data_IF_289176933747
#
_entry.id   IF_289176933747
#
_cell.length_a   1.000
_cell.length_b   1.000
_cell.length_c   1.000
_cell.angle_alpha   90.00
_cell.angle_beta   90.00
_cell.angle_gamma   90.00
#
_symmetry.space_group_name_H-M   'P 1'
#
loop_
_entity.id
_entity.type
_entity.pdbx_description
1 polymer ?
#
# COMPACT_ATOMS: atom_id res chain seq x y z
N UNK A 1 -106.34 12.50 11.88
CA UNK A 1 -106.73 13.75 10.88
C UNK A 1 -106.81 15.01 11.84
N UNK A 2 -106.77 15.66 10.59
CA UNK A 2 -105.94 17.21 11.00
C UNK A 2 -106.23 17.85 12.51
N UNK A 3 -104.98 19.07 13.03
CA UNK A 3 -105.23 20.10 12.99
C UNK A 3 -105.09 20.49 14.71
N UNK A 4 -104.36 21.26 15.52
CA UNK A 4 -104.26 22.44 15.26
C UNK A 4 -103.13 23.38 16.28
N UNK A 5 -102.70 24.13 16.00
CA UNK A 5 -102.49 25.35 16.84
C UNK A 5 -101.34 25.35 18.18
N UNK A 6 -100.05 25.79 17.81
CA UNK A 6 -99.75 27.21 19.08
C UNK A 6 -99.35 26.81 20.60
N UNK A 7 -98.26 27.57 20.49
CA UNK A 7 -97.41 29.04 21.12
C UNK A 7 -98.30 28.51 23.12
N UNK A 8 -97.09 28.95 23.81
CA UNK A 8 -96.95 29.55 24.45
C UNK A 8 -95.76 29.32 25.63
N UNK A 9 -95.29 30.39 26.15
CA UNK A 9 -93.86 30.22 27.36
C UNK A 9 -94.75 30.33 28.75
N UNK A 10 -94.07 29.55 29.60
CA UNK A 10 -94.33 29.45 31.20
C UNK A 10 -93.26 28.91 32.11
N UNK A 11 -92.36 29.34 32.66
CA UNK A 11 -91.26 29.37 34.01
C UNK A 11 -91.99 28.54 35.01
N UNK A 12 -91.82 27.95 35.38
CA UNK A 12 -92.05 27.98 36.99
C UNK A 12 -90.58 26.80 37.79
N UNK A 13 -89.69 27.33 38.63
CA UNK A 13 -89.26 26.70 39.52
C UNK A 13 -89.71 26.03 40.78
N UNK A 14 -89.32 24.96 41.22
CA UNK A 14 -89.73 24.82 42.65
C UNK A 14 -88.49 24.03 43.21
N UNK A 15 -87.50 24.10 44.17
CA UNK A 15 -86.53 23.48 45.50
C UNK A 15 -86.54 21.68 45.17
N UNK A 16 -85.16 21.75 45.70
CA UNK A 16 -84.41 20.66 46.87
C UNK A 16 -84.86 19.81 47.34
N UNK A 17 -83.98 18.60 46.91
CA UNK A 17 -83.96 17.51 48.18
C UNK A 17 -82.28 16.71 48.30
N UNK A 18 -81.37 17.36 49.98
CA UNK A 18 -80.37 17.07 49.66
C UNK A 18 -80.58 15.86 51.21
N UNK A 19 -79.74 14.85 50.34
CA UNK A 19 -79.07 14.20 51.41
C UNK A 19 -78.74 12.72 51.02
N UNK A 20 -77.76 12.56 50.42
CA UNK A 20 -76.37 11.58 51.17
C UNK A 20 -76.16 10.34 50.98
N UNK A 21 -75.32 9.84 49.80
CA UNK A 21 -74.17 8.87 50.27
C UNK A 21 -73.70 8.65 49.32
N UNK A 22 -71.90 8.57 49.16
CA UNK A 22 -71.23 8.66 48.37
C UNK A 22 -70.95 7.75 47.78
N UNK A 23 -70.52 7.26 46.25
CA UNK A 23 -69.85 6.47 45.61
C UNK A 23 -69.02 6.92 44.35
N UNK A 24 -67.73 6.79 44.26
CA UNK A 24 -66.87 7.22 43.31
C UNK A 24 -67.09 6.85 41.92
N UNK A 25 -67.06 8.12 40.96
CA UNK A 25 -66.96 7.48 39.72
C UNK A 25 -65.36 8.06 39.37
N UNK A 26 -64.49 6.83 38.48
CA UNK A 26 -63.12 7.63 38.59
C UNK A 26 -63.37 7.86 36.88
N UNK A 27 -62.11 8.87 37.19
CA UNK A 27 -61.47 9.95 36.15
C UNK A 27 -60.99 8.93 35.64
N UNK A 28 -61.83 8.69 34.57
CA UNK A 28 -61.06 8.12 32.96
C UNK A 28 -60.48 9.56 32.14
N UNK A 29 -59.39 9.89 32.34
CA UNK A 29 -58.17 10.64 31.59
C UNK A 29 -58.09 10.02 30.21
N UNK A 30 -59.07 10.59 29.43
CA UNK A 30 -58.25 10.74 28.20
C UNK A 30 -57.00 11.47 27.88
N UNK A 31 -56.09 11.27 28.82
CA UNK A 31 -54.65 11.92 27.88
C UNK A 31 -54.21 11.22 26.72
N UNK A 32 -54.66 11.45 25.40
CA UNK A 32 -53.97 10.71 24.39
C UNK A 32 -52.84 11.23 24.20
N UNK A 33 -51.90 10.46 25.22
CA UNK A 33 -50.41 10.58 25.00
C UNK A 33 -49.91 10.79 22.96
N UNK A 34 -50.17 11.86 22.49
CA UNK A 34 -49.60 11.42 21.44
C UNK A 34 -47.94 11.33 21.39
N UNK A 35 -47.88 10.34 21.64
CA UNK A 35 -46.53 9.22 21.34
C UNK A 35 -45.60 10.15 20.11
N UNK A 36 -44.93 11.22 20.49
CA UNK A 36 -44.18 12.24 19.50
C UNK A 36 -43.16 10.92 19.25
N UNK A 37 -43.21 9.93 17.75
CA UNK A 37 -42.00 9.18 17.55
C UNK A 37 -40.89 10.02 17.57
N UNK A 38 -39.83 10.09 18.08
CA UNK A 38 -38.44 10.97 17.91
C UNK A 38 -37.98 10.76 16.45
N UNK A 39 -38.00 12.23 16.05
CA UNK A 39 -37.02 12.48 14.14
C UNK A 39 -35.71 12.05 15.00
N UNK A 40 -35.25 11.44 13.99
CA UNK A 40 -33.54 10.93 14.37
C UNK A 40 -32.63 12.67 14.07
N UNK A 41 -32.24 12.42 14.48
CA UNK A 41 -30.74 13.66 14.80
C UNK A 41 -30.58 14.65 13.21
N UNK A 42 -30.24 15.58 13.01
CA UNK A 42 -29.74 16.41 11.73
C UNK A 42 -28.05 16.29 11.80
N UNK A 43 -27.19 15.91 11.26
CA UNK A 43 -25.54 16.11 10.95
C UNK A 43 -25.11 17.09 10.16
N UNK A 44 -24.53 17.85 10.89
CA UNK A 44 -23.82 19.07 10.45
C UNK A 44 -22.40 18.87 10.35
N UNK A 45 -21.90 19.04 9.21
CA UNK A 45 -20.49 19.15 8.66
C UNK A 45 -19.99 20.26 8.83
N UNK A 46 -18.85 20.88 9.08
CA UNK A 46 -17.64 21.84 8.25
C UNK A 46 -17.64 21.18 7.15
N UNK A 47 -18.38 22.10 6.20
CA UNK A 47 -18.27 21.97 4.47
C UNK A 47 -17.16 22.43 3.80
N UNK A 48 -16.26 23.17 4.42
CA UNK A 48 -14.97 23.92 4.26
C UNK A 48 -13.68 22.49 4.00
N UNK A 49 -12.76 22.29 3.56
CA UNK A 49 -11.46 21.35 3.53
C UNK A 49 -10.96 22.09 4.77
N UNK A 50 -11.01 21.17 5.32
CA UNK A 50 -10.18 20.86 7.12
C UNK A 50 -8.45 20.85 6.92
N UNK A 51 -7.97 21.83 7.12
CA UNK A 51 -6.63 21.34 7.46
C UNK A 51 -5.68 21.17 8.04
N UNK A 52 -4.79 19.96 8.54
CA UNK A 52 -4.05 20.08 10.11
C UNK A 52 -3.23 19.60 9.54
N UNK A 53 -2.09 19.73 10.39
CA UNK A 53 -0.80 19.63 10.49
C UNK A 53 -0.16 19.04 11.39
N UNK A 54 0.75 18.21 11.84
CA UNK A 54 1.88 17.12 12.46
C UNK A 54 2.42 18.10 13.73
N UNK A 55 1.85 17.47 15.02
CA UNK A 55 2.31 17.84 16.29
C UNK A 55 4.11 17.06 16.01
N UNK A 56 4.82 17.62 17.27
CA UNK A 56 6.38 17.60 17.39
C UNK A 56 6.49 15.48 17.24
N UNK A 57 5.84 15.18 17.76
CA UNK A 57 5.69 13.64 18.05
C UNK A 57 5.08 13.21 16.49
N UNK A 58 4.84 13.67 15.54
CA UNK A 58 4.36 12.90 14.23
C UNK A 58 3.00 12.31 14.16
N UNK A 59 2.15 13.06 15.07
CA UNK A 59 0.60 12.66 15.13
C UNK A 59 -0.09 13.66 14.99
N UNK A 60 -1.11 13.59 14.52
CA UNK A 60 -2.56 14.42 14.41
C UNK A 60 -3.94 13.73 14.65
N UNK A 61 -5.05 13.94 15.80
CA UNK A 61 -5.77 13.75 16.49
C UNK A 61 -6.81 14.67 16.26
N UNK A 62 -7.85 14.26 15.30
CA UNK A 62 -8.99 14.98 15.01
C UNK A 62 -10.21 14.43 15.73
N UNK A 63 -10.46 15.36 16.43
CA UNK A 63 -12.00 15.50 17.36
C UNK A 63 -13.18 15.63 16.60
N UNK A 64 -14.43 14.67 16.87
CA UNK A 64 -15.87 14.97 16.84
C UNK A 64 -16.21 16.65 16.64
N UNK A 65 -15.66 17.17 18.10
CA UNK A 65 -15.97 18.57 18.02
C UNK A 65 -15.23 19.60 16.89
N UNK A 66 -14.65 19.24 16.57
CA UNK A 66 -13.40 20.17 15.39
C UNK A 66 -14.36 20.41 14.44
N UNK A 67 -15.30 18.95 13.52
CA UNK A 67 -15.92 18.67 12.41
C UNK A 67 -17.41 18.92 12.75
N UNK A 68 -18.01 18.82 14.08
CA UNK A 68 -19.38 19.10 13.95
C UNK A 68 -19.31 20.54 14.01
N UNK A 69 -20.28 20.93 13.36
CA UNK A 69 -20.80 22.63 12.51
C UNK A 69 -22.10 22.99 12.96
N UNK A 70 -22.75 22.40 14.57
CA UNK A 70 -24.19 22.61 15.10
C UNK A 70 -25.09 21.54 15.00
N UNK A 71 -24.95 20.34 14.90
CA UNK A 71 -25.99 19.15 14.70
C UNK A 71 -26.70 19.61 15.68
N UNK A 72 -27.71 18.90 15.64
CA UNK A 72 -29.06 19.24 16.95
C UNK A 72 -30.17 18.21 16.38
N UNK A 73 -30.87 18.21 17.54
CA UNK A 73 -31.78 17.31 17.53
C UNK A 73 -33.54 18.27 18.01
N UNK A 74 -34.39 17.57 17.59
CA UNK A 74 -35.88 17.66 18.07
C UNK A 74 -36.15 17.43 20.09
N UNK A 75 -35.64 16.52 20.62
CA UNK A 75 -35.92 16.11 21.52
C UNK A 75 -34.25 15.86 22.72
N UNK A 76 -33.53 15.28 21.72
CA UNK A 76 -32.27 15.55 22.54
C UNK A 76 -31.10 16.53 22.77
N UNK A 77 -31.14 17.36 23.76
CA UNK A 77 -29.96 18.29 23.86
C UNK A 77 -28.83 18.28 23.50
N UNK A 78 -27.97 19.09 22.94
CA UNK A 78 -27.11 18.84 22.18
C UNK A 78 -25.66 18.05 22.88
N UNK A 79 -25.47 18.46 24.53
CA UNK A 79 -24.88 18.08 25.27
C UNK A 79 -25.05 16.62 26.10
N UNK A 80 -26.29 15.66 25.19
CA UNK A 80 -26.44 14.29 25.11
C UNK A 80 -26.17 13.97 24.01
N UNK A 81 -25.91 14.55 23.19
CA UNK A 81 -25.91 13.63 21.68
C UNK A 81 -24.51 13.13 21.71
N UNK A 82 -24.26 12.11 21.03
CA UNK A 82 -22.91 11.22 20.91
C UNK A 82 -22.41 11.39 19.16
N UNK A 83 -21.45 12.06 19.09
CA UNK A 83 -20.76 12.12 18.20
C UNK A 83 -19.35 10.90 18.21
N UNK A 84 -19.47 10.24 16.74
CA UNK A 84 -18.44 9.41 16.86
C UNK A 84 -18.12 9.09 15.48
N UNK A 85 -16.90 8.82 14.88
CA UNK A 85 -16.25 8.29 13.47
C UNK A 85 -16.68 7.01 12.89
N UNK A 86 -16.70 5.72 14.14
CA UNK A 86 -17.02 5.05 13.55
C UNK A 86 -18.29 4.35 14.23
N UNK A 87 -18.97 3.55 13.77
CA UNK A 87 -20.00 3.01 14.36
C UNK A 87 -19.79 2.01 15.28
N UNK A 88 -18.75 1.15 14.91
CA UNK A 88 -18.65 -0.28 15.82
C UNK A 88 -17.92 0.14 16.98
N UNK A 89 -16.91 1.08 16.92
CA UNK A 89 -16.00 1.63 18.03
C UNK A 89 -16.64 2.94 18.69
N UNK A 90 -17.49 3.22 18.52
CA UNK A 90 -17.74 4.55 19.05
C UNK A 90 -16.73 5.75 19.05
N UNK A 91 -15.70 5.50 18.50
CA UNK A 91 -14.72 6.47 18.54
C UNK A 91 -15.08 8.20 18.41
N UNK A 92 -14.57 8.99 19.21
CA UNK A 92 -14.91 10.50 18.88
C UNK A 92 -13.59 11.06 18.44
N UNK A 93 -12.52 10.29 18.39
CA UNK A 93 -11.48 10.72 17.51
C UNK A 93 -11.10 9.91 16.43
N UNK A 94 -10.37 10.55 15.51
CA UNK A 94 -9.43 9.82 14.17
C UNK A 94 -7.80 10.35 14.51
N UNK A 95 -7.34 9.03 14.50
CA UNK A 95 -5.87 9.16 14.63
C UNK A 95 -5.12 9.17 13.68
N UNK A 96 -4.41 10.13 13.31
CA UNK A 96 -3.04 10.13 11.92
C UNK A 96 -1.45 10.06 12.33
N UNK A 97 -0.70 9.30 12.61
CA UNK A 97 0.55 9.10 12.71
C UNK A 97 1.04 9.22 11.36
N UNK A 98 2.36 9.79 11.12
CA UNK A 98 3.05 10.29 10.64
C UNK A 98 3.23 8.75 10.00
N UNK A 99 3.47 7.22 10.02
CA UNK A 99 3.56 6.02 9.69
C UNK A 99 2.11 5.68 9.26
N UNK A 100 1.09 6.14 9.54
CA UNK A 100 -0.14 5.67 9.05
C UNK A 100 -0.27 6.27 7.72
N UNK A 101 -0.24 7.85 7.35
CA UNK A 101 -0.01 8.50 6.16
C UNK A 101 0.19 7.95 5.16
N UNK A 102 0.70 6.68 4.83
CA UNK A 102 1.46 6.30 3.73
C UNK A 102 0.65 5.09 3.26
N UNK A 103 -0.30 4.80 4.29
CA UNK A 103 -0.88 3.58 3.53
C UNK A 103 -1.78 3.73 3.01
N UNK A 104 -2.62 5.13 2.88
CA UNK A 104 -3.74 5.93 1.79
C UNK A 104 -3.66 6.71 0.80
N UNK A 105 -2.18 6.92 0.32
CA UNK A 105 -2.05 8.00 -0.49
C UNK A 105 -1.05 7.56 -2.02
N UNK A 106 -0.49 6.61 -1.43
CA UNK A 106 0.44 6.26 -2.38
C UNK A 106 2.02 6.84 -2.75
N UNK A 107 1.55 8.30 -2.56
CA UNK A 107 3.03 9.34 -3.11
C UNK A 107 2.97 10.04 -1.66
N UNK A 108 4.55 9.83 -1.00
CA UNK A 108 4.75 10.89 0.15
C UNK A 108 5.00 12.47 -0.67
N UNK A 109 4.51 13.22 -1.36
CA UNK A 109 4.10 14.14 -1.81
C UNK A 109 2.96 14.47 -2.68
N UNK A 110 1.83 13.71 -2.23
CA UNK A 110 0.40 14.06 -3.14
C UNK A 110 -0.16 14.48 -1.37
N UNK A 111 -0.83 15.56 -1.75
CA UNK A 111 -2.22 16.41 -1.13
C UNK A 111 -3.03 15.70 -1.38
N UNK A 112 -3.66 14.75 -1.03
CA UNK A 112 -4.67 13.93 -1.07
C UNK A 112 -5.56 14.52 -0.06
N UNK A 113 -7.03 14.52 -0.50
CA UNK A 113 -8.41 14.80 0.11
C UNK A 113 -9.05 13.84 0.62
N UNK A 114 -8.71 13.37 1.96
CA UNK A 114 -9.58 12.26 2.30
C UNK A 114 -11.14 12.54 2.67
N UNK A 115 -11.56 11.72 2.49
CA UNK A 115 -13.73 11.68 2.89
C UNK A 115 -13.71 10.91 3.89
N UNK A 116 -14.23 11.53 4.67
CA UNK A 116 -14.92 10.92 6.11
C UNK A 116 -16.10 10.93 6.72
N UNK A 117 -16.58 9.94 7.34
CA UNK A 117 -18.24 10.07 7.97
C UNK A 117 -18.20 11.06 9.26
N UNK A 118 -19.15 11.48 9.68
CA UNK A 118 -19.28 12.00 11.19
C UNK A 118 -20.76 11.52 11.47
N UNK A 119 -20.69 10.47 12.32
CA UNK A 119 -22.24 10.02 13.02
C UNK A 119 -22.33 10.91 13.83
N UNK A 120 -24.19 11.08 14.02
CA UNK A 120 -24.64 11.85 15.26
C UNK A 120 -25.81 10.76 15.54
N UNK A 121 -25.66 10.74 16.66
CA UNK A 121 -26.96 9.38 17.59
C UNK A 121 -27.79 10.37 19.03
N UNK A 122 -29.18 10.34 18.93
CA UNK A 122 -29.54 10.75 20.14
C UNK A 122 -29.77 9.55 20.96
N UNK A 123 -30.87 10.13 22.23
CA UNK A 123 -30.80 8.95 23.45
C UNK A 123 -31.78 8.41 22.80
N UNK A 124 -32.39 8.21 21.90
CA UNK A 124 -33.47 6.97 21.02
C UNK A 124 -32.65 5.90 20.26
N UNK A 125 -31.69 6.06 20.24
CA UNK A 125 -30.42 5.50 19.30
C UNK A 125 -31.07 5.67 17.82
N UNK A 126 -31.39 6.72 17.23
CA UNK A 126 -31.26 7.15 15.80
C UNK A 126 -30.42 8.05 15.61
N UNK A 127 -29.94 7.69 14.53
CA UNK A 127 -28.54 7.89 13.61
C UNK A 127 -28.51 8.66 12.59
N UNK A 128 -28.29 9.66 12.35
CA UNK A 128 -28.09 10.69 10.97
C UNK A 128 -26.11 11.21 11.09
N UNK A 129 -26.19 11.35 9.83
CA UNK A 129 -24.44 11.44 9.03
C UNK A 129 -24.39 12.39 8.24
N UNK A 130 -22.96 12.92 8.75
CA UNK A 130 -22.57 13.66 7.39
C UNK A 130 -21.27 13.27 6.88
N UNK A 131 -21.06 13.79 5.96
CA UNK A 131 -19.76 14.04 5.39
C UNK A 131 -18.60 14.91 5.42
N UNK A 132 -17.59 14.74 5.47
CA UNK A 132 -16.58 15.83 5.35
C UNK A 132 -15.05 15.65 4.69
N UNK A 133 -14.75 16.23 4.18
CA UNK A 133 -13.07 16.49 3.72
C UNK A 133 -12.15 16.89 4.56
N UNK A 134 -10.77 16.44 4.74
CA UNK A 134 -10.02 16.62 5.61
C UNK A 134 -8.46 16.53 4.24
N UNK A 135 -7.74 17.78 4.67
CA UNK A 135 -6.69 17.83 3.54
C UNK A 135 -5.52 17.62 5.09
N UNK A 136 -4.25 16.52 5.12
CA UNK A 136 -3.33 16.83 6.08
C UNK A 136 -1.80 17.44 5.40
N UNK A 137 -1.42 18.46 5.79
CA UNK A 137 -0.59 18.70 5.21
C UNK A 137 0.96 18.73 6.34
N UNK A 138 2.04 18.12 5.63
CA UNK A 138 3.40 18.45 6.16
C UNK A 138 4.24 19.38 5.83
N UNK A 139 3.73 20.94 6.21
CA UNK A 139 4.18 21.82 5.74
C UNK A 139 5.48 22.27 5.95
N UNK A 140 5.91 21.65 7.35
CA UNK A 140 7.31 21.83 8.28
C UNK A 140 8.20 20.70 7.90
N UNK A 141 7.88 19.74 7.44
CA UNK A 141 8.59 18.09 7.23
C UNK A 141 9.00 17.52 8.25
N UNK A 142 7.94 17.44 9.12
CA UNK A 142 8.07 17.37 10.93
C UNK A 142 8.29 15.72 11.12
N UNK A 143 7.54 15.54 10.09
CA UNK A 143 7.83 13.77 9.71
C UNK A 143 9.00 13.36 8.94
N UNK A 144 9.64 12.43 9.72
CA UNK A 144 11.20 12.24 9.67
C UNK A 144 11.26 11.54 8.06
N UNK A 145 10.76 11.40 6.83
CA UNK A 145 10.56 11.27 5.59
C UNK A 145 12.12 11.28 4.91
N UNK A 146 12.77 13.12 5.20
CA UNK A 146 14.06 13.41 4.52
C UNK A 146 15.12 12.42 4.96
N UNK A 147 15.97 12.34 4.07
CA UNK A 147 16.90 11.58 4.65
C UNK A 147 17.72 10.36 4.64
N UNK A 148 16.19 9.71 4.61
CA UNK A 148 16.28 7.95 4.42
C UNK A 148 16.81 7.60 2.77
N UNK A 149 18.02 6.21 2.75
CA UNK A 149 18.51 5.68 1.84
C UNK A 149 18.23 4.24 1.44
N UNK A 150 17.64 4.08 0.22
CA UNK A 150 18.14 2.00 -0.25
C UNK A 150 19.45 2.27 -1.01
N UNK A 151 20.16 1.86 -0.04
CA UNK A 151 21.35 1.19 -0.83
C UNK A 151 21.38 0.09 -1.33
N UNK A 152 22.01 -0.40 -2.58
CA UNK A 152 22.26 -1.62 -3.16
C UNK A 152 23.53 -1.48 -3.48
N UNK A 153 24.31 -3.38 -2.99
CA UNK A 153 25.69 -3.27 -4.13
C UNK A 153 25.56 -4.75 -4.73
N UNK A 154 26.14 -4.59 -6.04
CA UNK A 154 26.01 -5.37 -6.97
C UNK A 154 27.67 -6.08 -6.99
N UNK A 155 27.87 -7.67 -6.90
CA UNK A 155 29.09 -7.65 -6.77
C UNK A 155 29.45 -9.59 -7.14
N UNK A 156 30.20 -9.64 -8.38
CA UNK A 156 30.51 -11.10 -8.48
C UNK A 156 30.97 -12.21 -7.55
N UNK A 157 30.76 -13.14 -7.96
CA UNK A 157 31.32 -14.41 -6.65
C UNK A 157 33.40 -14.23 -6.60
N UNK A 158 33.95 -13.43 -7.29
CA UNK A 158 34.99 -12.99 -6.38
C UNK A 158 34.90 -11.84 -5.57
N UNK A 159 33.76 -11.53 -5.13
CA UNK A 159 34.05 -10.01 -5.13
C UNK A 159 33.95 -9.04 -5.37
N UNK A 160 34.04 -9.23 -7.01
CA UNK A 160 34.19 -7.66 -7.58
C UNK A 160 33.54 -6.96 -7.70
N UNK A 161 32.89 -5.59 -8.42
CA UNK A 161 31.78 -4.51 -8.30
C UNK A 161 31.08 -4.91 -9.72
N UNK A 162 29.70 -4.82 -10.16
CA UNK A 162 29.19 -5.39 -10.78
C UNK A 162 28.87 -4.07 -11.39
N UNK A 163 29.00 -3.23 -12.41
CA UNK A 163 28.01 -1.97 -13.09
C UNK A 163 26.74 -2.55 -13.50
N UNK A 164 25.36 -1.74 -13.20
CA UNK A 164 24.13 -2.23 -13.46
C UNK A 164 23.40 -1.42 -13.50
N UNK A 165 22.21 -1.16 -14.69
CA UNK A 165 20.96 -0.72 -13.87
C UNK A 165 20.30 -1.53 -12.70
N UNK A 166 19.33 -0.57 -11.95
CA UNK A 166 18.76 -1.31 -10.50
C UNK A 166 17.40 -0.28 -11.51
N UNK A 167 16.22 -1.43 -11.17
CA UNK A 167 14.93 -1.01 -11.63
C UNK A 167 14.41 -1.45 -9.75
N UNK A 168 13.48 -0.55 -9.71
CA UNK A 168 12.87 -0.66 -8.39
C UNK A 168 11.24 -0.57 -8.95
N UNK A 169 10.80 -1.74 -8.49
CA UNK A 169 9.19 -1.94 -9.21
C UNK A 169 8.26 -1.85 -7.96
N UNK A 170 6.51 -1.72 -8.46
CA UNK A 170 5.83 -1.78 -7.27
C UNK A 170 4.60 -2.35 -8.12
N UNK A 171 4.12 -3.91 -7.94
CA UNK A 171 2.84 -4.24 -8.79
C UNK A 171 3.69 -4.55 -10.64
N UNK A 172 5.16 -5.12 -10.60
CA UNK A 172 5.35 -5.14 -11.46
C UNK A 172 5.29 -4.26 -12.56
N UNK A 173 5.42 -3.05 -12.07
CA UNK A 173 5.47 -1.56 -12.76
C UNK A 173 6.59 -0.73 -12.10
N UNK A 174 7.33 -0.47 -13.47
CA UNK A 174 8.64 0.31 -12.49
C UNK A 174 8.61 1.84 -11.87
N UNK A 175 9.05 1.50 -10.95
CA UNK A 175 8.70 3.07 -10.09
C UNK A 175 9.83 3.93 -9.97
N UNK A 176 11.17 3.42 -10.29
CA UNK A 176 11.99 4.33 -10.80
C UNK A 176 13.57 3.51 -11.04
N UNK A 177 14.62 3.99 -11.21
CA UNK A 177 15.54 3.60 -12.14
C UNK A 177 16.70 4.51 -11.61
N UNK A 178 17.94 3.73 -11.58
CA UNK A 178 18.94 3.89 -10.78
C UNK A 178 20.36 3.41 -11.49
N UNK A 179 21.23 3.91 -11.90
CA UNK A 179 22.58 3.23 -12.19
C UNK A 179 23.10 3.17 -11.11
N UNK A 180 24.06 1.74 -11.31
CA UNK A 180 25.23 1.39 -10.02
C UNK A 180 26.06 1.65 -10.60
N UNK A 181 27.00 2.17 -9.93
CA UNK A 181 28.19 2.77 -10.15
C UNK A 181 29.13 2.60 -8.98
N UNK A 182 30.76 1.49 -9.78
CA UNK A 182 31.42 0.99 -8.75
C UNK A 182 30.57 -0.37 -8.27
N UNK A 183 29.46 -1.02 -8.66
CA UNK A 183 28.56 -2.32 -8.05
C UNK A 183 27.88 -1.54 -6.88
N UNK A 184 27.58 0.07 -6.89
CA UNK A 184 26.86 0.49 -5.83
C UNK A 184 25.65 1.68 -6.00
N UNK A 185 24.84 1.37 -5.97
CA UNK A 185 23.71 2.18 -5.92
C UNK A 185 23.31 2.83 -4.57
N UNK A 186 22.48 4.00 -4.59
CA UNK A 186 22.25 4.80 -3.46
C UNK A 186 20.60 5.54 -4.04
N UNK A 187 19.65 5.30 -3.80
CA UNK A 187 18.30 6.10 -4.12
C UNK A 187 18.60 6.65 -2.64
N UNK A 188 18.43 7.95 -2.60
CA UNK A 188 17.84 8.67 -2.00
C UNK A 188 16.40 9.48 -1.81
N UNK A 189 15.63 9.62 -0.83
CA UNK A 189 14.15 9.42 -1.03
C UNK A 189 13.41 9.16 0.29
N UNK A 190 12.54 10.05 -0.02
CA UNK A 190 11.28 9.82 0.98
C UNK A 190 10.74 8.36 1.12
N UNK A 191 11.60 7.05 1.33
CA UNK A 191 10.57 6.03 1.21
C UNK A 191 9.72 5.64 2.29
N UNK A 192 8.88 5.52 2.32
CA UNK A 192 7.71 5.13 2.81
C UNK A 192 7.13 3.60 3.24
N UNK A 193 6.70 3.48 4.42
CA UNK A 193 6.54 1.94 5.08
C UNK A 193 5.61 1.43 3.35
N UNK A 194 6.16 0.67 3.08
CA UNK A 194 5.24 -0.54 2.12
C UNK A 194 6.28 -1.56 1.39
N UNK A 195 6.27 -2.34 0.14
CA UNK A 195 6.71 -2.93 -0.66
C UNK A 195 6.69 -2.89 -2.01
N UNK A 196 7.80 -3.31 -2.24
CA UNK A 196 8.34 -3.12 -3.65
C UNK A 196 9.63 -4.00 -3.63
N UNK A 197 9.53 -4.10 -5.15
CA UNK A 197 10.59 -4.86 -6.06
C UNK A 197 12.38 -4.63 -6.20
N UNK A 198 13.31 -5.42 -5.75
CA UNK A 198 14.55 -4.34 -6.61
C UNK A 198 15.22 -5.65 -7.34
N UNK A 199 15.18 -5.04 -8.71
CA UNK A 199 15.42 -6.06 -9.74
C UNK A 199 16.82 -5.06 -10.55
N UNK A 200 17.94 -5.80 -10.42
CA UNK A 200 19.23 -5.37 -11.48
C UNK A 200 19.00 -6.04 -12.58
N UNK A 201 19.35 -4.88 -13.84
CA UNK A 201 19.07 -5.23 -15.19
C UNK A 201 20.41 -5.15 -15.97
N UNK A 202 20.67 -5.68 -16.81
CA UNK A 202 21.61 -5.34 -17.72
C UNK A 202 22.06 -6.34 -18.55
N UNK A 203 22.50 -6.11 -19.81
CA UNK A 203 21.85 -6.73 -21.59
C UNK A 203 23.29 -6.07 -21.91
N UNK A 204 24.37 -6.42 -21.91
CA UNK A 204 25.50 -5.73 -23.11
C UNK A 204 26.72 -6.47 -22.71
N UNK A 205 27.28 -6.67 -23.89
CA UNK A 205 28.56 -7.42 -24.42
C UNK A 205 28.41 -8.82 -23.66
N UNK A 206 27.45 -9.47 -24.41
CA UNK A 206 27.56 -10.71 -24.32
C UNK A 206 28.67 -11.48 -24.59
N UNK A 207 29.20 -11.26 -25.21
CA UNK A 207 30.86 -12.03 -25.35
C UNK A 207 31.84 -11.82 -24.17
N UNK A 208 31.95 -10.85 -23.64
CA UNK A 208 32.78 -10.73 -22.51
C UNK A 208 32.64 -11.76 -21.56
N UNK A 209 34.24 -12.25 -21.24
CA UNK A 209 34.49 -13.74 -20.44
C UNK A 209 33.94 -14.76 -21.14
N UNK A 210 33.14 -14.68 -22.44
CA UNK A 210 32.90 -16.01 -22.76
C UNK A 210 33.82 -16.38 -23.91
N UNK A 211 34.61 -17.44 -23.73
CA UNK A 211 35.72 -18.05 -24.34
C UNK A 211 35.70 -19.59 -24.63
N UNK A 212 36.39 -20.26 -25.66
CA UNK A 212 36.22 -21.83 -26.10
C UNK A 212 36.99 -22.57 -24.38
N UNK A 213 37.83 -21.98 -23.32
CA UNK A 213 37.73 -22.50 -22.60
C UNK A 213 36.67 -22.79 -21.45
N UNK A 214 35.86 -21.98 -21.60
CA UNK A 214 34.30 -21.72 -21.02
C UNK A 214 33.24 -22.87 -21.54
N UNK A 215 33.68 -23.07 -22.79
CA UNK A 215 33.08 -24.42 -23.65
C UNK A 215 33.24 -25.78 -23.31
N UNK A 216 34.98 -25.82 -23.09
CA UNK A 216 35.45 -27.18 -22.68
C UNK A 216 35.12 -27.38 -21.28
N UNK A 217 34.97 -26.57 -20.40
CA UNK A 217 34.77 -26.55 -19.09
C UNK A 217 33.24 -27.07 -19.26
N UNK A 218 31.93 -26.42 -19.75
CA UNK A 218 30.54 -27.16 -20.06
C UNK A 218 30.52 -28.42 -20.22
N UNK A 219 31.37 -28.92 -21.36
CA UNK A 219 31.38 -30.02 -22.40
C UNK A 219 32.19 -31.18 -20.59
N UNK A 220 33.31 -30.95 -20.39
CA UNK A 220 33.90 -31.40 -19.36
C UNK A 220 32.39 -31.85 -18.07
N UNK A 221 31.65 -30.61 -17.68
CA UNK A 221 30.11 -31.10 -16.53
C UNK A 221 29.93 -32.42 -17.39
N UNK A 222 29.06 -31.99 -18.79
CA UNK A 222 28.58 -33.08 -19.50
C UNK A 222 28.69 -34.29 -19.02
N UNK A 223 30.00 -34.25 -19.55
CA UNK A 223 30.98 -36.17 -19.58
C UNK A 223 31.39 -36.30 -17.82
N UNK A 224 30.85 -35.54 -16.85
CA UNK A 224 30.90 -36.12 -15.91
C UNK A 224 32.47 -36.06 -15.44
N UNK A 225 33.23 -35.74 -16.36
CA UNK A 225 34.95 -35.50 -16.12
C UNK A 225 35.19 -34.42 -14.94
N UNK A 226 34.85 -33.19 -14.86
CA UNK A 226 35.11 -32.11 -14.06
C UNK A 226 33.85 -31.42 -13.97
N UNK A 227 32.64 -32.16 -12.90
CA UNK A 227 31.59 -31.49 -12.72
C UNK A 227 31.25 -30.17 -12.07
N UNK A 228 30.81 -28.97 -12.50
CA UNK A 228 30.20 -28.16 -12.16
C UNK A 228 29.60 -28.13 -10.72
N UNK A 229 29.78 -27.53 -9.54
CA UNK A 229 29.00 -27.56 -8.34
C UNK A 229 28.85 -26.25 -7.51
N UNK A 230 29.46 -25.50 -7.97
CA UNK A 230 29.09 -23.92 -7.71
C UNK A 230 27.68 -23.64 -8.04
N UNK A 231 26.30 -23.29 -7.56
CA UNK A 231 25.35 -22.92 -7.89
C UNK A 231 25.50 -21.62 -9.32
N UNK A 232 26.08 -20.84 -8.83
CA UNK A 232 26.12 -19.82 -9.81
C UNK A 232 26.70 -20.15 -11.10
N UNK A 233 27.72 -21.04 -11.16
CA UNK A 233 28.55 -21.60 -12.12
C UNK A 233 27.50 -21.85 -13.22
N UNK A 234 26.64 -22.92 -12.49
CA UNK A 234 25.92 -24.02 -13.10
C UNK A 234 24.49 -22.82 -13.69
N UNK A 235 24.42 -21.74 -13.28
CA UNK A 235 23.39 -20.96 -13.71
C UNK A 235 24.13 -20.20 -15.15
N UNK A 236 25.27 -20.09 -14.88
CA UNK A 236 25.98 -19.49 -15.58
C UNK A 236 26.39 -20.15 -17.45
N UNK A 237 26.11 -21.58 -16.90
CA UNK A 237 26.33 -22.64 -17.82
C UNK A 237 25.33 -22.59 -18.91
N UNK A 238 23.98 -22.37 -18.17
CA UNK A 238 22.52 -22.91 -18.78
C UNK A 238 22.31 -21.40 -19.72
N UNK A 239 23.05 -21.43 -20.99
CA UNK A 239 23.02 -20.09 -21.39
C UNK A 239 21.87 -19.75 -22.34
N UNK A 240 20.42 -21.07 -22.53
CA UNK A 240 19.56 -21.11 -23.33
C UNK A 240 18.20 -21.13 -22.03
N UNK A 241 18.23 -21.10 -20.94
CA UNK A 241 17.55 -20.88 -20.07
C UNK A 241 16.44 -22.10 -19.67
N UNK A 242 16.94 -23.80 -20.02
CA UNK A 242 16.32 -24.76 -20.57
C UNK A 242 16.12 -25.18 -18.69
N UNK A 243 17.00 -25.04 -17.87
CA UNK A 243 17.40 -25.40 -16.16
C UNK A 243 17.84 -26.90 -16.82
N UNK A 244 18.64 -26.76 -17.57
CA UNK A 244 19.81 -28.20 -17.97
C UNK A 244 20.74 -27.86 -18.82
N UNK A 245 22.04 -28.44 -18.06
CA UNK A 245 23.41 -27.82 -19.56
C UNK A 245 23.13 -28.93 -20.10
N UNK A 246 23.63 -28.91 -21.52
CA UNK A 246 23.69 -29.95 -22.42
C UNK A 246 24.44 -29.66 -23.54
N UNK A 247 24.55 -29.96 -24.85
CA UNK A 247 24.89 -29.60 -26.14
C UNK A 247 24.39 -28.55 -26.81
N UNK A 248 23.49 -27.96 -26.54
CA UNK A 248 22.30 -27.19 -27.08
C UNK A 248 23.29 -25.54 -26.37
N UNK A 249 23.44 -25.69 -24.99
CA UNK A 249 24.78 -24.41 -24.27
C UNK A 249 25.81 -24.54 -24.82
N UNK A 250 26.66 -25.23 -25.45
CA UNK A 250 27.64 -25.47 -26.27
C UNK A 250 27.35 -25.28 -27.61
N UNK A 251 26.07 -25.19 -28.21
CA UNK A 251 25.89 -24.61 -29.50
C UNK A 251 25.73 -22.85 -29.32
N UNK A 252 25.02 -22.55 -28.72
CA UNK A 252 24.70 -21.61 -28.45
C UNK A 252 25.93 -20.75 -28.29
N UNK A 253 27.45 -20.98 -27.46
CA UNK A 253 27.76 -20.51 -26.90
C UNK A 253 29.15 -20.04 -27.50
N UNK A 254 28.68 -21.16 -28.86
CA UNK A 254 29.46 -21.17 -29.68
C UNK A 254 29.40 -20.39 -31.13
N UNK A 255 28.13 -19.98 -31.63
CA UNK A 255 27.66 -19.36 -32.20
C UNK A 255 27.58 -17.52 -32.08
N UNK A 256 27.64 -17.32 -30.70
CA UNK A 256 28.39 -16.27 -29.95
C UNK A 256 29.71 -15.84 -30.01
N UNK A 257 30.92 -16.68 -29.66
CA UNK A 257 32.02 -16.87 -30.29
C UNK A 257 32.32 -16.49 -31.36
N UNK A 258 31.60 -17.18 -32.27
CA UNK A 258 31.49 -17.06 -33.98
C UNK A 258 31.10 -16.19 -34.55
N UNK A 259 31.10 -15.22 -33.81
CA UNK A 259 29.92 -14.17 -34.54
C UNK A 259 28.71 -14.47 -35.04
N UNK A 260 28.18 -15.66 -34.83
CA UNK A 260 26.79 -15.92 -36.15
C UNK A 260 26.12 -15.23 -34.86
N UNK A 261 25.94 -15.64 -34.00
CA UNK A 261 24.81 -14.66 -32.97
C UNK A 261 25.56 -13.35 -32.33
N UNK A 262 25.39 -12.28 -31.66
CA UNK A 262 26.20 -10.65 -30.97
C UNK A 262 25.33 -11.15 -30.02
N UNK A 263 24.30 -11.43 -29.53
CA UNK A 263 23.66 -12.10 -28.38
C UNK A 263 23.15 -13.75 -28.25
N UNK A 264 22.91 -13.84 -26.69
CA UNK A 264 21.90 -15.35 -26.39
C UNK A 264 20.74 -14.71 -26.77
N UNK A 265 19.95 -15.98 -26.85
CA UNK A 265 18.38 -15.75 -27.33
C UNK A 265 17.63 -15.54 -26.27
N UNK A 266 18.01 -15.96 -25.41
CA UNK A 266 17.29 -16.46 -24.25
C UNK A 266 17.45 -15.77 -23.02
N UNK A 267 18.50 -15.53 -22.67
CA UNK A 267 19.08 -15.03 -21.73
C UNK A 267 19.69 -13.51 -22.13
N UNK A 268 19.18 -12.39 -20.49
CA UNK A 268 20.03 -11.42 -20.61
C UNK A 268 21.98 -11.69 -20.48
N UNK A 269 22.83 -11.06 -20.78
CA UNK A 269 24.82 -10.65 -20.80
C UNK A 269 24.59 -11.43 -19.09
N UNK A 270 24.15 -10.64 -18.01
CA UNK A 270 24.04 -10.58 -17.03
C UNK A 270 23.33 -10.89 -16.00
N UNK A 271 23.05 -11.84 -15.61
CA UNK A 271 22.02 -12.26 -14.26
C UNK A 271 22.25 -12.33 -12.81
N UNK A 272 21.14 -11.79 -12.13
CA UNK A 272 21.95 -11.30 -10.38
C UNK A 272 20.41 -12.26 -9.43
N UNK A 273 21.42 -12.69 -8.45
CA UNK A 273 20.55 -13.40 -7.41
C UNK A 273 20.50 -12.35 -6.72
N UNK A 274 19.72 -12.21 -5.32
CA UNK A 274 19.71 -11.72 -3.52
C UNK A 274 21.06 -12.68 -3.33
N UNK A 275 21.82 -11.43 -2.50
CA UNK A 275 23.08 -12.10 -1.96
C UNK A 275 22.17 -13.41 -0.45
N UNK A 276 21.01 -12.67 -0.01
CA UNK A 276 20.58 -12.76 1.13
C UNK A 276 20.08 -14.62 1.02
N UNK A 277 19.72 -14.90 -0.80
CA UNK A 277 19.14 -16.02 -0.69
C UNK A 277 19.90 -17.80 -1.09
N UNK A 278 19.13 -18.42 -0.41
CA UNK A 278 19.78 -19.80 -0.23
C UNK A 278 19.01 -20.84 -0.88
N UNK A 279 19.77 -21.39 -1.54
CA UNK A 279 19.88 -22.53 -2.91
C UNK A 279 19.42 -23.51 -1.99
N UNK A 280 17.98 -23.96 -2.02
CA UNK A 280 17.66 -25.04 -1.33
C UNK A 280 18.14 -26.49 -1.88
N UNK A 281 18.58 -26.62 -2.97
CA UNK A 281 19.33 -27.52 -3.57
C UNK A 281 19.92 -26.65 -4.12
N UNK A 282 21.63 -26.91 -4.40
CA UNK A 282 23.10 -26.04 -4.80
C UNK A 282 23.17 -26.87 -5.81
N UNK A 283 22.51 -28.16 -6.49
CA UNK A 283 22.70 -28.86 -7.66
C UNK A 283 21.62 -28.43 -8.78
N UNK A 284 20.54 -28.13 -8.04
CA UNK A 284 19.38 -27.67 -9.24
C UNK A 284 19.17 -26.14 -8.77
N UNK A 285 20.25 -25.20 -8.92
CA UNK A 285 19.72 -23.64 -8.43
C UNK A 285 18.81 -22.83 -9.51
N UNK A 286 17.85 -23.15 -10.60
CA UNK A 286 17.69 -22.47 -11.43
C UNK A 286 16.06 -21.95 -11.44
N UNK A 287 15.52 -22.25 -9.67
CA UNK A 287 14.28 -21.70 -9.35
C UNK A 287 14.60 -20.70 -8.42
N UNK A 288 16.21 -19.74 -8.24
CA UNK A 288 16.51 -18.59 -7.51
C UNK A 288 15.58 -17.57 -8.00
N UNK A 289 15.30 -16.48 -7.46
CA UNK A 289 14.72 -15.21 -7.83
C UNK A 289 15.89 -14.36 -8.33
N UNK A 290 14.75 -13.64 -9.22
CA UNK A 290 15.67 -12.50 -10.29
C UNK A 290 16.07 -11.53 -9.61
N UNK A 291 15.02 -10.86 -8.40
CA UNK A 291 14.49 -9.90 -7.63
C UNK A 291 14.59 -9.92 -6.17
N UNK A 292 14.70 -9.04 -5.89
CA UNK A 292 14.37 -8.75 -4.02
C UNK A 292 13.11 -8.26 -3.94
N UNK A 293 12.06 -8.95 -2.94
CA UNK A 293 11.02 -8.08 -2.44
C UNK A 293 11.20 -7.92 -1.15
N UNK A 294 10.88 -6.48 -1.05
CA UNK A 294 11.83 -5.67 0.23
C UNK A 294 10.57 -5.15 0.89
N UNK A 295 9.90 -5.86 2.37
CA UNK A 295 8.70 -5.08 2.74
C UNK A 295 9.49 -4.09 3.64
N UNK A 296 9.51 -2.71 3.08
CA UNK A 296 9.91 -1.58 3.99
C UNK A 296 9.40 -0.68 4.93
N UNK A 297 9.51 -0.67 6.19
CA UNK A 297 9.30 -0.47 7.66
C UNK A 297 9.17 1.36 7.82
N UNK A 298 9.28 2.23 6.88
CA UNK A 298 9.62 3.56 6.72
C UNK A 298 9.99 3.93 7.94
N UNK A 299 11.28 3.04 8.80
CA UNK A 299 12.00 3.99 9.76
C UNK A 299 13.61 3.74 9.53
N UNK A 300 13.98 3.37 9.02
CA UNK A 300 15.55 2.96 8.78
C UNK A 300 15.89 2.89 7.58
N UNK A 301 17.17 3.38 7.12
CA UNK A 301 17.65 3.03 5.69
C UNK A 301 18.13 1.07 5.94
N UNK A 302 17.39 1.05 3.98
CA UNK A 302 17.59 -0.26 3.81
C UNK A 302 19.32 -0.42 3.21
N UNK A 303 20.10 -1.50 3.59
CA UNK A 303 21.55 -1.53 3.12
C UNK A 303 21.90 -2.44 3.09
N UNK A 304 21.13 -3.56 3.50
CA UNK A 304 21.41 -5.69 2.93
C UNK A 304 20.28 -5.54 1.32
N UNK A 305 20.36 -5.06 0.62
CA UNK A 305 19.62 -5.39 -0.35
C UNK A 305 20.71 -5.76 -1.58
N UNK A 306 21.41 -6.71 -1.60
CA UNK A 306 23.04 -6.25 -2.00
C UNK A 306 22.45 -7.95 -3.29
N UNK A 307 23.10 -8.10 -4.04
CA UNK A 307 23.01 -9.62 -4.78
C UNK A 307 24.25 -9.46 -5.72
N UNK A 308 24.20 -11.22 -5.87
CA UNK A 308 25.58 -11.83 -6.61
C UNK A 308 25.26 -11.35 -8.37
N UNK A 309 25.76 -11.42 -8.68
CA UNK A 309 25.94 -11.21 -10.42
C UNK A 309 26.50 -12.19 -10.71
N UNK A 310 25.82 -13.19 -12.12
CA UNK A 310 26.98 -13.92 -12.97
C UNK A 310 26.85 -13.58 -14.06
N UNK A 311 28.07 -14.05 -14.92
CA UNK A 311 27.81 -14.00 -16.40
C UNK A 311 27.11 -14.29 -17.22
N UNK A 312 26.03 -14.51 -17.67
CA UNK A 312 25.86 -15.85 -18.76
C UNK A 312 27.02 -16.56 -20.08
N UNK A 313 27.14 -17.77 -19.86
CA UNK A 313 28.19 -18.38 -20.90
C UNK A 313 30.12 -18.23 -19.88
N UNK A 314 29.70 -17.51 -18.86
CA UNK A 314 31.02 -17.47 -18.62
C UNK A 314 31.47 -18.57 -17.12
N UNK A 315 31.94 -19.43 -17.12
CA UNK A 315 32.30 -20.23 -15.98
C UNK A 315 33.33 -20.57 -15.59
N UNK A 316 34.10 -19.37 -15.96
CA UNK A 316 35.56 -19.45 -15.52
C UNK A 316 35.94 -18.17 -14.58
N UNK A 317 34.59 -17.44 -14.50
CA UNK A 317 34.71 -16.08 -14.09
C UNK A 317 35.70 -15.26 -14.78
N UNK A 318 35.67 -14.78 -16.14
CA UNK A 318 36.99 -13.99 -16.43
C UNK A 318 36.55 -12.87 -17.01
N UNK A 319 34.87 -12.55 -16.84
CA UNK A 319 34.55 -11.46 -17.59
C UNK A 319 35.03 -10.15 -16.67
N UNK A 320 35.19 -9.09 -17.35
CA UNK A 320 34.98 -8.02 -16.56
C UNK A 320 33.73 -6.70 -16.24
N UNK A 321 33.60 -6.85 -14.78
CA UNK A 321 32.48 -6.60 -14.53
C UNK A 321 31.89 -4.92 -14.29
N UNK A 322 33.29 -4.15 -14.17
CA UNK A 322 32.80 -2.55 -14.37
C UNK A 322 32.61 -1.97 -15.27
N UNK A 323 32.75 -2.47 -16.90
CA UNK A 323 32.71 -1.97 -17.95
C UNK A 323 31.72 -2.32 -18.34
N UNK A 324 30.33 -1.26 -18.77
CA UNK A 324 29.27 -0.97 -18.83
C UNK A 324 29.06 -0.24 -20.63
N UNK A 325 29.09 -1.08 -21.54
CA UNK A 325 28.92 -0.24 -23.11
C UNK A 325 27.84 0.48 -23.52
N UNK A 326 27.55 1.77 -23.23
CA UNK A 326 26.10 1.95 -23.67
C UNK A 326 26.16 1.77 -25.11
N UNK A 327 25.26 1.19 -25.23
CA UNK A 327 24.71 1.03 -26.56
C UNK A 327 24.53 2.84 -27.15
N UNK A 328 25.49 3.32 -27.91
CA UNK A 328 24.92 4.45 -28.98
C UNK A 328 23.34 4.37 -29.69
N UNK A 329 23.05 5.10 -29.04
CA UNK A 329 21.38 4.79 -29.67
C UNK A 329 21.71 5.76 -31.13
N UNK A 330 21.97 5.14 -32.03
CA UNK A 330 21.76 5.80 -33.29
C UNK A 330 20.67 6.20 -33.89
N UNK A 331 20.38 7.51 -33.30
CA UNK A 331 19.44 8.54 -33.41
C UNK A 331 19.57 8.20 -35.92
N UNK A 332 18.47 7.61 -36.07
CA UNK A 332 17.87 7.32 -37.64
C UNK A 332 16.85 8.15 -37.68
#
# INVERSE_FOLDING_TARGET
>A
MKAVKTSMLGFLSILFFFSHSRTIFSQDNIASSFNYKSSGPNAICRHDTLAFTFNSNGKIVIHTNQIDAGSYDDQTPYEKLKFYFNKQSKSDSIEFWCDDFLFLLGDCDKRDLLNYILYVEDEDQNIDSCNFTININDQNSLCPFGGKFIRVELRTLKREFVNSRIRLLKDSVIIDEINASHGQAQVDGNFCRGEFDIMPDRNDNHLNGVTTADIIRVKSHILGTNRIINPYILLAADVNQSHSITGSDIAEMRKLILGIQSKFSRSPSWRFVPESYIFQDPSYPYLCPDKYHHIYNGTNNATNLNFIGYKIGDVNSTATSDVVNQESKLEL
#
